data_IF_945172971096
#
_entry.id   IF_945172971096
#
_cell.length_a   1.000
_cell.length_b   1.000
_cell.length_c   1.000
_cell.angle_alpha   90.00
_cell.angle_beta   90.00
_cell.angle_gamma   90.00
#
_symmetry.space_group_name_H-M   'P 1'
#
loop_
_entity.id
_entity.type
_entity.pdbx_description
1 polymer ?
#
# COMPACT_ATOMS: atom_id res chain seq x y z
N UNK A 1 68.68 4.15 18.13
CA UNK A 1 67.56 5.27 18.66
C UNK A 1 66.16 6.05 17.66
N UNK A 2 65.74 5.64 17.62
CA UNK A 2 64.08 5.48 17.29
C UNK A 2 63.53 7.06 17.80
N UNK A 3 62.64 8.01 17.09
CA UNK A 3 61.62 8.74 17.22
C UNK A 3 61.93 9.80 15.88
N UNK A 4 60.66 10.09 15.28
CA UNK A 4 59.14 9.56 15.33
C UNK A 4 58.22 10.28 14.30
N UNK A 5 57.61 9.59 13.22
CA UNK A 5 56.83 10.49 12.50
C UNK A 5 55.49 10.59 13.00
N UNK A 6 55.12 11.32 13.06
CA UNK A 6 53.64 11.67 13.57
C UNK A 6 52.98 12.88 12.80
N UNK A 7 52.87 12.47 11.32
CA UNK A 7 51.70 13.19 10.66
C UNK A 7 50.06 12.46 11.32
N UNK A 8 49.41 13.15 12.36
CA UNK A 8 48.20 13.18 12.31
C UNK A 8 47.07 14.65 12.17
N UNK A 9 47.03 14.89 10.53
CA UNK A 9 46.06 15.03 10.19
C UNK A 9 44.77 14.38 10.32
N UNK A 10 43.42 14.89 10.32
CA UNK A 10 42.53 14.24 10.25
C UNK A 10 41.23 14.06 11.28
N UNK A 11 41.22 15.31 11.55
CA UNK A 11 39.09 15.59 11.59
C UNK A 11 38.50 14.35 12.02
N UNK A 12 37.75 14.01 13.15
CA UNK A 12 37.15 13.40 13.24
C UNK A 12 35.79 13.74 12.77
N UNK A 13 35.39 13.51 11.64
CA UNK A 13 33.91 13.66 10.86
C UNK A 13 33.44 12.70 12.04
N UNK A 14 32.54 13.01 12.77
CA UNK A 14 31.33 11.96 13.10
C UNK A 14 30.68 11.79 12.04
N UNK A 15 30.58 10.50 11.66
CA UNK A 15 29.87 9.65 10.19
C UNK A 15 28.36 9.90 10.96
N UNK A 16 27.40 10.62 10.25
CA UNK A 16 26.01 11.26 10.64
C UNK A 16 25.11 9.30 10.43
N UNK A 17 24.39 8.78 11.02
CA UNK A 17 23.56 8.11 11.51
C UNK A 17 22.05 7.71 10.76
N UNK A 18 22.51 8.88 9.29
CA UNK A 18 21.48 9.19 8.52
C UNK A 18 20.94 8.02 7.52
N UNK A 19 22.21 6.70 7.34
CA UNK A 19 21.31 5.54 5.69
C UNK A 19 19.91 4.73 6.96
N UNK A 20 20.25 4.48 8.41
CA UNK A 20 19.04 3.59 8.69
C UNK A 20 17.45 4.58 9.01
N UNK A 21 18.19 5.44 9.08
CA UNK A 21 16.72 6.22 8.77
C UNK A 21 16.22 6.92 7.63
N UNK A 22 17.06 6.75 6.83
CA UNK A 22 16.39 6.93 5.67
C UNK A 22 15.93 5.87 5.07
N UNK A 23 16.57 5.03 5.27
CA UNK A 23 16.10 3.33 4.77
C UNK A 23 14.64 2.79 4.88
N UNK A 24 14.29 3.50 6.51
CA UNK A 24 13.18 3.20 7.18
C UNK A 24 12.15 4.07 6.90
N UNK A 25 12.48 5.27 6.54
CA UNK A 25 11.66 6.08 5.69
C UNK A 25 10.91 5.53 4.38
N UNK A 26 11.75 5.28 3.29
CA UNK A 26 12.04 4.98 2.23
C UNK A 26 10.82 3.29 2.45
N UNK A 27 10.88 2.87 3.40
CA UNK A 27 10.55 1.62 3.13
C UNK A 27 8.96 1.96 3.16
N UNK A 28 8.70 2.66 4.52
CA UNK A 28 7.22 3.20 4.86
C UNK A 28 6.83 3.78 3.79
N UNK A 29 7.14 4.88 3.24
CA UNK A 29 7.15 5.69 2.27
C UNK A 29 6.24 4.18 0.46
N UNK A 30 7.36 3.47 0.54
CA UNK A 30 7.17 2.48 -0.57
C UNK A 30 6.01 1.70 0.02
N UNK A 31 5.49 0.78 1.23
CA UNK A 31 4.50 0.66 1.77
C UNK A 31 3.31 1.12 1.68
N UNK A 32 3.32 2.34 1.91
CA UNK A 32 1.79 3.55 1.89
C UNK A 32 1.91 3.13 0.53
N UNK A 33 2.54 3.59 -0.26
CA UNK A 33 1.92 3.58 -1.88
C UNK A 33 1.35 2.32 -2.13
N UNK A 34 2.05 1.23 -1.86
CA UNK A 34 1.63 0.33 -2.30
C UNK A 34 0.25 -0.28 -1.55
N UNK A 35 -0.18 0.32 -0.17
CA UNK A 35 -1.12 -0.22 -0.17
C UNK A 35 -2.54 0.93 -0.32
N UNK A 36 -1.85 2.05 -0.65
CA UNK A 36 -2.60 3.24 -1.21
C UNK A 36 -3.48 2.58 -2.45
N UNK A 37 -2.10 2.11 -3.41
CA UNK A 37 -2.80 2.07 -4.78
C UNK A 37 -3.47 0.36 -4.70
N UNK A 38 -3.08 -0.36 -3.74
CA UNK A 38 -4.26 -1.73 -3.72
C UNK A 38 -5.31 -1.50 -3.20
N UNK A 39 -5.29 -0.21 -2.43
CA UNK A 39 -6.74 0.31 -2.12
C UNK A 39 -7.66 0.91 -2.90
N UNK A 40 -7.24 1.50 -3.93
CA UNK A 40 -7.67 2.20 -5.04
C UNK A 40 -8.15 0.61 -5.83
N UNK A 41 -7.23 -0.08 -6.31
CA UNK A 41 -7.92 -1.03 -6.91
C UNK A 41 -8.81 -1.89 -6.43
N UNK A 42 -9.33 -2.24 -5.23
CA UNK A 42 -10.24 -2.29 -4.39
C UNK A 42 -11.44 -1.67 -4.90
N UNK A 43 -11.30 -0.69 -4.95
CA UNK A 43 -12.72 0.28 -5.22
C UNK A 43 -12.35 0.52 -6.69
N UNK A 44 -11.57 0.86 -7.43
CA UNK A 44 -11.87 0.22 -8.55
C UNK A 44 -12.48 -1.00 -8.92
N UNK A 45 -12.39 -2.40 -8.44
CA UNK A 45 -13.18 -3.34 -8.76
C UNK A 45 -14.34 -3.36 -8.46
N UNK A 46 -15.08 -2.82 -7.28
CA UNK A 46 -15.85 -2.16 -6.79
C UNK A 46 -16.88 -1.84 -7.67
N UNK A 47 -16.41 -0.46 -8.17
CA UNK A 47 -16.72 0.59 -9.42
C UNK A 47 -16.88 -0.05 -10.59
N UNK A 48 -16.12 -0.92 -10.89
CA UNK A 48 -16.27 -1.74 -12.18
C UNK A 48 -17.28 -2.92 -12.02
N UNK A 49 -17.30 -3.58 -11.03
CA UNK A 49 -18.65 -4.17 -10.63
C UNK A 49 -20.18 -3.99 -11.04
N UNK A 50 -20.37 -2.40 -10.17
CA UNK A 50 -21.29 -1.79 -10.45
C UNK A 50 -21.74 -1.56 -12.02
N UNK A 51 -20.56 -0.83 -13.11
CA UNK A 51 -20.32 -0.41 -13.90
C UNK A 51 -20.93 -1.97 -15.11
N UNK A 52 -20.31 -2.99 -14.80
CA UNK A 52 -20.97 -4.37 -15.04
C UNK A 52 -22.30 -4.64 -15.21
N UNK A 53 -22.79 -4.44 -13.72
CA UNK A 53 -24.25 -5.03 -13.44
C UNK A 53 -25.13 -3.97 -13.63
N UNK A 54 -24.61 -2.62 -14.48
CA UNK A 54 -25.20 -1.77 -14.94
C UNK A 54 -24.86 -1.83 -16.56
N UNK A 55 -24.34 -2.72 -17.37
CA UNK A 55 -24.41 -2.98 -18.43
C UNK A 55 -23.47 -1.65 -19.40
N UNK A 56 -22.65 -1.83 -18.63
CA UNK A 56 -21.16 -1.33 -19.16
C UNK A 56 -21.14 0.16 -19.14
N UNK A 57 -22.75 0.75 -18.96
CA UNK A 57 -22.99 1.95 -19.32
C UNK A 57 -23.05 3.30 -18.09
N UNK A 58 -22.80 4.16 -18.19
CA UNK A 58 -22.78 5.40 -16.92
C UNK A 58 -23.90 5.67 -16.11
N UNK A 59 -25.21 5.58 -16.70
CA UNK A 59 -26.45 5.50 -16.45
C UNK A 59 -26.75 4.61 -15.59
N UNK A 60 -26.44 3.22 -16.23
CA UNK A 60 -26.47 2.08 -15.52
C UNK A 60 -25.86 1.77 -14.04
N UNK A 61 -24.40 2.29 -14.34
CA UNK A 61 -23.69 2.64 -13.09
C UNK A 61 -24.90 3.07 -11.86
N UNK A 62 -24.74 4.24 -11.93
CA UNK A 62 -25.36 5.81 -11.18
C UNK A 62 -26.74 4.84 -11.06
N UNK A 63 -28.29 4.50 -11.87
CA UNK A 63 -28.96 3.01 -11.34
C UNK A 63 -28.79 2.32 -10.64
N UNK A 64 -27.43 1.85 -10.63
CA UNK A 64 -27.30 0.49 -9.51
C UNK A 64 -26.70 1.14 -8.09
N UNK A 65 -26.12 2.25 -8.27
CA UNK A 65 -25.77 2.98 -6.76
C UNK A 65 -27.27 3.33 -6.04
N UNK A 66 -28.21 4.18 -6.84
CA UNK A 66 -29.34 4.20 -6.76
C UNK A 66 -29.91 3.00 -5.42
N UNK A 67 -29.87 2.10 -6.59
CA UNK A 67 -30.79 1.00 -6.16
C UNK A 67 -30.20 0.48 -4.80
N UNK A 68 -28.83 -0.02 -4.21
CA UNK A 68 -28.21 0.45 -3.53
C UNK A 68 -28.37 1.17 -1.98
N UNK A 69 -28.12 2.76 -2.34
CA UNK A 69 -28.18 3.46 -1.43
C UNK A 69 -29.62 3.61 -0.89
N UNK A 70 -30.48 3.73 -1.61
CA UNK A 70 -32.04 3.44 -0.81
C UNK A 70 -32.13 2.14 -0.23
N UNK A 71 -31.83 1.18 -0.62
CA UNK A 71 -31.64 -0.25 0.03
C UNK A 71 -30.82 -0.22 1.49
N UNK A 72 -29.93 0.59 1.76
CA UNK A 72 -29.47 0.88 2.46
C UNK A 72 -29.83 1.72 3.81
N UNK A 73 -30.49 3.49 3.17
CA UNK A 73 -31.34 3.92 4.01
C UNK A 73 -32.44 3.67 4.55
N UNK A 74 -32.74 2.56 4.09
CA UNK A 74 -34.07 2.25 4.64
C UNK A 74 -33.76 0.95 5.69
N UNK A 75 -32.77 0.55 5.44
CA UNK A 75 -32.50 -1.02 6.12
C UNK A 75 -32.51 -0.84 7.73
N UNK A 76 -32.44 -1.93 8.74
CA UNK A 76 -32.58 -1.63 10.06
C UNK A 76 -31.38 -2.25 10.61
N UNK A 77 -31.09 -1.65 11.37
CA UNK A 77 -29.79 -1.49 12.25
C UNK A 77 -28.68 -2.88 12.05
N UNK A 78 -29.32 -3.58 12.40
CA UNK A 78 -29.11 -5.02 12.48
C UNK A 78 -28.53 -5.55 10.76
N UNK A 79 -30.09 -5.11 9.93
CA UNK A 79 -29.11 -5.29 8.24
C UNK A 79 -27.58 -4.79 7.94
N UNK A 80 -27.90 -3.21 7.99
CA UNK A 80 -26.17 -2.45 7.74
C UNK A 80 -25.39 -2.68 8.93
N UNK A 81 -25.38 -3.40 10.06
CA UNK A 81 -24.29 -4.35 10.19
C UNK A 81 -23.85 -5.18 9.67
N UNK A 82 -24.54 -5.97 9.17
CA UNK A 82 -24.67 -7.36 8.39
C UNK A 82 -23.58 -7.17 6.85
N UNK A 83 -24.36 -5.84 6.70
CA UNK A 83 -23.71 -5.45 5.32
C UNK A 83 -22.67 -4.81 5.57
N UNK A 84 -22.56 -4.41 6.63
CA UNK A 84 -21.23 -3.64 6.97
C UNK A 84 -19.39 -4.82 6.92
N UNK A 85 -20.09 -6.11 7.56
CA UNK A 85 -19.31 -7.15 7.86
C UNK A 85 -18.76 -7.76 6.42
N UNK A 86 -19.94 -7.89 5.44
CA UNK A 86 -19.76 -8.17 4.46
C UNK A 86 -18.78 -7.34 3.60
N UNK A 87 -19.12 -6.40 3.57
CA UNK A 87 -18.65 -5.61 2.39
C UNK A 87 -17.11 -4.85 3.48
N UNK A 88 -16.54 -5.65 4.35
CA UNK A 88 -15.33 -5.00 4.87
C UNK A 88 -14.51 -6.85 4.03
N UNK A 89 -15.24 -7.45 4.41
CA UNK A 89 -14.77 -9.01 3.93
C UNK A 89 -14.44 -9.06 2.62
N UNK A 90 -15.57 -8.64 1.92
CA UNK A 90 -15.29 -8.38 0.48
C UNK A 90 -14.01 -7.62 -0.21
N UNK A 91 -13.50 -6.69 0.97
CA UNK A 91 -12.64 -5.56 0.66
C UNK A 91 -11.35 -6.28 0.97
N UNK A 92 -11.62 -7.37 2.13
CA UNK A 92 -10.22 -8.22 2.57
C UNK A 92 -9.65 -8.82 1.83
N UNK A 93 -10.75 -9.84 1.07
CA UNK A 93 -10.51 -10.55 -0.38
C UNK A 93 -10.06 -10.45 -1.31
N UNK A 94 -10.42 -8.94 -1.81
CA UNK A 94 -10.26 -8.75 -3.01
C UNK A 94 -8.26 -7.96 -2.92
N UNK A 95 -8.38 -7.40 -1.60
CA UNK A 95 -6.99 -6.58 -1.28
C UNK A 95 -6.15 -7.58 -0.99
N UNK A 96 -6.29 -8.98 -0.08
CA UNK A 96 -5.22 -10.26 -0.53
C UNK A 96 -5.14 -10.76 -1.81
N UNK A 97 -5.93 -11.02 -2.74
CA UNK A 97 -6.03 -11.48 -3.94
C UNK A 97 -4.76 -9.82 -4.80
N UNK A 98 -4.72 -8.95 -4.43
CA UNK A 98 -4.19 -8.01 -5.32
C UNK A 98 -2.87 -8.33 -4.68
N UNK A 99 -2.81 -8.40 -3.35
CA UNK A 99 -1.83 -8.37 -3.02
C UNK A 99 -0.28 -9.77 -3.70
N UNK A 100 -1.40 -10.71 -3.09
CA UNK A 100 -0.79 -11.79 -3.74
C UNK A 100 -0.41 -11.86 -5.09
N UNK A 101 -1.36 -11.23 -6.83
CA UNK A 101 -0.51 -10.65 -7.81
C UNK A 101 0.38 -9.72 -7.49
N UNK A 102 0.38 -9.27 -6.74
CA UNK A 102 1.46 -7.62 -6.68
C UNK A 102 2.61 -7.85 -5.60
N UNK A 103 2.70 -9.35 -5.49
CA UNK A 103 3.72 -9.61 -4.23
C UNK A 103 4.98 -9.04 -4.71
N UNK A 104 5.28 -9.48 -6.07
CA UNK A 104 6.67 -8.93 -6.64
C UNK A 104 7.29 -7.22 -6.39
N UNK A 105 5.88 -6.64 -6.18
CA UNK A 105 6.65 -5.25 -6.10
C UNK A 105 6.47 -4.86 -4.22
N UNK A 106 6.34 -5.85 -3.46
CA UNK A 106 6.23 -5.17 -2.33
C UNK A 106 8.13 -4.97 -1.93
N UNK A 107 8.65 -5.51 -1.79
CA UNK A 107 10.27 -4.78 -1.50
C UNK A 107 10.47 -3.83 -2.71
N UNK A 108 10.99 -2.73 -1.47
CA UNK A 108 12.24 -1.64 -2.59
C UNK A 108 12.98 -2.04 -3.03
N UNK A 109 13.09 -1.53 -4.15
CA UNK A 109 14.67 -1.78 -4.99
C UNK A 109 15.69 -1.95 -3.91
N UNK A 110 15.95 -0.83 -3.02
CA UNK A 110 16.98 0.08 -2.60
C UNK A 110 17.60 -1.30 -1.32
N UNK A 111 16.66 -2.22 -0.64
CA UNK A 111 16.78 -3.26 0.24
C UNK A 111 17.98 -4.25 -0.83
N UNK A 112 17.63 -4.40 -1.78
CA UNK A 112 18.27 -5.44 -2.99
C UNK A 112 19.49 -5.48 -3.35
N UNK A 113 19.75 -4.13 -3.43
CA UNK A 113 20.78 -3.82 -3.78
C UNK A 113 22.15 -3.63 -2.52
N UNK A 114 21.99 -3.65 -1.33
CA UNK A 114 22.58 -3.77 -0.27
C UNK A 114 23.38 -5.07 0.14
N UNK A 115 22.44 -6.17 -0.46
CA UNK A 115 23.50 -7.40 -0.28
C UNK A 115 24.05 -8.12 -0.97
N UNK A 116 24.32 -7.70 -1.78
CA UNK A 116 25.30 -7.74 -3.18
C UNK A 116 26.54 -7.21 -3.36
N UNK A 117 26.87 -6.43 -2.21
CA UNK A 117 28.14 -5.50 -2.41
C UNK A 117 29.04 -6.23 -1.10
N UNK A 118 28.85 -7.53 -0.53
CA UNK A 118 29.31 -8.28 0.23
C UNK A 118 29.71 -9.50 -0.34
N UNK A 119 30.81 -9.96 -1.66
CA UNK A 119 31.28 -10.72 -2.07
C UNK A 119 32.47 -10.72 -2.59
#
# INVERSE_FOLDING_TARGET
>A
MASTISTADSSRATHPRLPRARAILHFYLHLAGFAATTLLLTWGLFALFFLALGGFSFDGLIHQLDNLTSRYVTASPERIASFKHIFVAAHLILAAGLIVLRRHRIMPPALSRGSQDNG
#
